data_IF_342106132436
#
_entry.id   IF_342106132436
#
_cell.length_a   1.000
_cell.length_b   1.000
_cell.length_c   1.000
_cell.angle_alpha   90.00
_cell.angle_beta   90.00
_cell.angle_gamma   90.00
#
_symmetry.space_group_name_H-M   'P 1'
#
loop_
_entity.id
_entity.type
_entity.pdbx_description
1 polymer ?
#
# COMPACT_ATOMS: atom_id res chain seq x y z
N UNK A 1 -15.50 43.36 -3.11
CA UNK A 1 -14.80 42.79 -4.59
C UNK A 1 -15.02 41.39 -4.51
N UNK A 2 -15.87 40.59 -5.12
CA UNK A 2 -15.91 39.20 -5.38
C UNK A 2 -14.85 38.80 -6.27
N UNK A 3 -14.17 39.10 -7.26
CA UNK A 3 -12.80 38.67 -7.83
C UNK A 3 -11.57 38.64 -6.67
N UNK A 4 -11.11 39.07 -5.68
CA UNK A 4 -10.71 38.65 -4.52
C UNK A 4 -10.32 37.57 -4.07
N UNK A 5 -11.77 37.42 -3.61
CA UNK A 5 -12.40 36.33 -3.44
C UNK A 5 -11.88 35.14 -3.73
N UNK A 6 -12.30 35.05 -5.08
CA UNK A 6 -11.96 34.21 -6.73
C UNK A 6 -10.48 34.07 -6.74
N UNK A 7 -9.82 34.91 -6.69
CA UNK A 7 -8.17 34.47 -6.91
C UNK A 7 -7.25 33.96 -5.62
N UNK A 8 -8.29 34.18 -4.30
CA UNK A 8 -8.02 33.26 -3.05
C UNK A 8 -8.10 31.99 -3.11
N UNK A 9 -9.50 31.87 -3.75
CA UNK A 9 -9.61 30.64 -3.84
C UNK A 9 -9.16 29.38 -4.71
N UNK A 10 -8.35 30.18 -5.86
CA UNK A 10 -7.53 29.45 -6.71
C UNK A 10 -6.41 28.83 -6.18
N UNK A 11 -5.79 30.07 -5.83
CA UNK A 11 -4.82 29.78 -4.51
C UNK A 11 -4.58 28.95 -4.22
N UNK A 12 -5.28 29.16 -2.74
CA UNK A 12 -5.80 27.89 -1.94
C UNK A 12 -5.80 26.74 -2.40
N UNK A 13 -6.39 26.31 -3.49
CA UNK A 13 -6.78 25.38 -4.29
C UNK A 13 -5.57 24.91 -4.77
N UNK A 14 -4.62 26.01 -5.41
CA UNK A 14 -3.45 24.94 -5.96
C UNK A 14 -2.60 24.80 -4.67
N UNK A 15 -2.60 25.27 -3.86
CA UNK A 15 -1.71 25.21 -2.80
C UNK A 15 -1.92 23.40 -2.80
N UNK A 16 -3.24 23.22 -2.21
CA UNK A 16 -4.06 21.72 -1.46
C UNK A 16 -3.43 20.79 -2.96
N UNK A 17 -4.22 21.06 -3.78
CA UNK A 17 -3.72 20.35 -5.08
C UNK A 17 -2.21 19.93 -5.40
N UNK A 18 -1.05 20.86 -4.78
CA UNK A 18 0.48 20.45 -5.15
C UNK A 18 0.77 19.71 -4.13
N UNK A 19 0.43 19.96 -2.89
CA UNK A 19 0.51 19.97 -1.35
C UNK A 19 0.57 17.69 -1.79
N UNK A 20 -0.85 17.59 -2.13
CA UNK A 20 -1.36 16.06 -2.33
C UNK A 20 -0.26 15.41 -3.71
N UNK A 21 -0.06 16.03 -4.61
CA UNK A 21 0.49 15.63 -5.74
C UNK A 21 2.15 15.20 -5.39
N UNK A 22 2.40 15.90 -4.05
CA UNK A 22 3.73 15.93 -3.47
C UNK A 22 3.62 14.79 -2.52
N UNK A 23 2.83 14.27 -2.18
CA UNK A 23 2.85 13.87 -0.86
C UNK A 23 1.91 12.21 -1.50
N UNK A 24 1.56 11.98 -2.89
CA UNK A 24 1.46 10.82 -3.77
C UNK A 24 2.61 10.39 -4.48
N UNK A 25 3.24 11.47 -4.82
CA UNK A 25 4.54 10.86 -5.91
C UNK A 25 5.77 10.61 -5.27
N UNK A 26 5.66 10.63 -3.23
CA UNK A 26 6.63 10.19 -2.57
C UNK A 26 6.26 8.67 -3.09
N UNK A 27 7.37 7.94 -3.51
CA UNK A 27 7.66 6.80 -4.31
C UNK A 27 7.16 5.59 -3.43
N UNK A 28 6.21 5.03 -4.05
CA UNK A 28 5.76 4.46 -3.29
C UNK A 28 7.00 2.89 -2.96
N UNK A 29 6.14 2.03 -2.00
CA UNK A 29 7.49 0.82 -1.50
C UNK A 29 8.09 0.33 -3.07
N UNK A 30 9.40 0.01 -2.76
CA UNK A 30 9.94 -0.50 -4.15
C UNK A 30 9.91 -2.11 -4.48
N UNK A 31 8.51 -2.20 -4.98
CA UNK A 31 8.15 -3.59 -5.11
C UNK A 31 9.10 -3.90 -6.15
N UNK A 32 9.02 -5.39 -6.24
CA UNK A 32 9.46 -6.58 -7.19
C UNK A 32 8.98 -6.19 -8.16
N UNK A 33 9.46 -6.36 -9.85
CA UNK A 33 8.80 -6.86 -10.93
C UNK A 33 8.14 -8.04 -10.63
N UNK A 34 8.12 -8.98 -9.91
CA UNK A 34 7.58 -10.63 -9.29
C UNK A 34 8.10 -10.91 -8.07
N UNK A 35 6.77 -11.12 -7.60
CA UNK A 35 6.80 -11.88 -5.94
C UNK A 35 6.00 -13.36 -6.72
N UNK A 36 6.77 -14.64 -6.44
CA UNK A 36 7.23 -15.60 -6.36
C UNK A 36 6.45 -16.06 -5.23
N UNK A 37 4.98 -16.50 -5.46
CA UNK A 37 4.00 -17.20 -4.53
C UNK A 37 4.90 -18.54 -4.29
N UNK A 38 4.90 -19.34 -2.82
CA UNK A 38 4.89 -20.68 -3.01
C UNK A 38 4.01 -21.52 -4.06
N UNK A 39 4.48 -22.73 -4.86
CA UNK A 39 3.58 -23.02 -5.55
C UNK A 39 2.55 -24.14 -4.74
N UNK A 40 0.99 -23.76 -5.47
CA UNK A 40 -0.15 -24.01 -4.69
C UNK A 40 -0.78 -22.97 -4.52
N UNK A 41 -0.14 -21.67 -3.88
CA UNK A 41 -0.71 -20.81 -2.57
C UNK A 41 -1.26 -19.58 -3.84
N UNK A 42 -2.36 -19.37 -4.03
CA UNK A 42 -3.27 -18.26 -4.61
C UNK A 42 -3.66 -17.10 -3.54
N UNK A 43 -3.23 -15.66 -4.00
CA UNK A 43 -3.50 -14.26 -2.92
C UNK A 43 -4.88 -14.04 -3.40
N UNK A 44 -5.55 -13.57 -2.15
CA UNK A 44 -6.61 -13.26 -1.51
C UNK A 44 -6.70 -12.10 -1.59
N UNK A 45 -5.56 -11.30 -0.68
CA UNK A 45 -5.28 -10.27 -0.47
C UNK A 45 -3.70 -9.55 -0.77
N UNK A 46 -3.08 -8.91 -0.99
CA UNK A 46 -2.12 -8.40 -1.08
C UNK A 46 -2.04 -6.51 -0.33
N UNK A 47 -1.01 -6.56 1.15
CA UNK A 47 -0.74 -5.11 1.45
C UNK A 47 0.49 -4.94 1.51
N UNK A 48 1.11 -3.79 0.88
CA UNK A 48 2.46 -3.11 1.11
C UNK A 48 2.71 -2.35 2.16
N UNK A 49 3.68 -2.41 3.14
CA UNK A 49 4.39 -1.76 4.09
C UNK A 49 5.62 -1.08 3.37
N UNK A 50 6.09 -0.33 4.51
CA UNK A 50 7.63 -0.11 4.57
C UNK A 50 8.61 -1.38 4.40
N UNK A 51 9.05 -1.76 3.58
CA UNK A 51 10.08 -2.78 3.40
C UNK A 51 9.29 -4.11 3.64
N UNK A 52 8.28 -4.45 3.64
CA UNK A 52 7.46 -5.92 3.93
C UNK A 52 5.76 -5.81 2.92
N UNK A 53 5.55 -6.90 2.49
CA UNK A 53 4.65 -7.34 1.65
C UNK A 53 3.73 -8.32 2.31
N UNK A 54 2.66 -8.18 3.14
CA UNK A 54 1.80 -8.76 3.17
C UNK A 54 0.54 -9.67 2.18
N UNK A 55 0.81 -10.64 1.93
CA UNK A 55 -0.32 -11.90 1.36
C UNK A 55 -0.75 -12.58 2.02
N UNK A 56 -2.32 -12.57 2.04
CA UNK A 56 -3.07 -13.18 2.80
C UNK A 56 -3.39 -13.92 1.54
N UNK A 57 -3.29 -15.18 2.02
CA UNK A 57 -3.96 -16.77 0.75
C UNK A 57 -4.90 -17.27 1.14
N UNK A 58 -5.51 -18.00 0.35
CA UNK A 58 -7.00 -18.56 0.31
C UNK A 58 -7.22 -19.49 1.46
N UNK A 59 -5.90 -19.99 1.95
CA UNK A 59 -5.87 -21.47 3.06
C UNK A 59 -5.95 -20.04 4.83
N UNK A 60 -6.36 -19.01 4.64
CA UNK A 60 -6.28 -18.06 5.33
C UNK A 60 -5.09 -18.12 6.18
N UNK A 61 -4.46 -17.43 5.63
CA UNK A 61 -2.82 -17.36 6.14
C UNK A 61 -2.35 -16.09 5.42
N UNK A 62 -1.28 -15.66 5.89
CA UNK A 62 -0.91 -14.59 5.98
C UNK A 62 0.72 -14.41 5.92
N UNK A 63 1.11 -14.22 4.74
CA UNK A 63 2.72 -14.55 4.60
C UNK A 63 3.26 -13.09 4.36
N UNK A 64 3.99 -12.73 5.42
CA UNK A 64 4.95 -11.59 5.21
C UNK A 64 6.08 -11.70 4.73
N UNK A 65 6.52 -11.23 3.39
CA UNK A 65 7.54 -11.30 2.40
C UNK A 65 8.33 -9.95 2.74
N UNK A 66 9.60 -10.06 2.76
CA UNK A 66 10.88 -9.36 2.48
C UNK A 66 10.44 -8.16 1.14
N UNK A 67 10.46 -6.85 1.35
CA UNK A 67 9.74 -6.56 -0.50
C UNK A 67 11.03 -6.50 -1.04
N UNK A 68 12.66 -6.74 -0.75
CA UNK A 68 13.53 -6.17 -1.05
C UNK A 68 13.96 -8.47 -2.22
N UNK A 69 14.31 -9.37 -1.68
CA UNK A 69 14.40 -11.05 -1.50
C UNK A 69 13.00 -11.55 -1.92
N UNK A 70 11.53 -10.81 -1.34
CA UNK A 70 10.62 -12.02 -2.21
C UNK A 70 10.79 -12.71 -0.83
N UNK A 71 11.74 -12.88 -0.18
CA UNK A 71 11.72 -14.30 1.05
C UNK A 71 11.09 -14.01 1.99
N UNK A 72 9.83 -15.36 2.68
CA UNK A 72 8.93 -15.59 3.50
C UNK A 72 9.36 -15.00 4.85
N UNK A 73 9.51 -14.46 5.13
CA UNK A 73 9.96 -13.51 6.81
C UNK A 73 9.04 -14.28 7.82
N UNK A 74 7.69 -14.04 7.71
CA UNK A 74 6.90 -14.49 8.72
C UNK A 74 5.53 -15.10 8.05
N UNK A 75 4.80 -16.26 8.64
CA UNK A 75 3.74 -17.09 8.71
C UNK A 75 2.96 -16.81 9.57
N UNK A 76 1.58 -16.13 9.48
CA UNK A 76 0.43 -16.27 10.64
C UNK A 76 -0.55 -17.16 9.86
N UNK A 77 -1.06 -17.90 10.94
CA UNK A 77 -2.31 -18.26 10.47
C UNK A 77 -3.51 -17.55 11.33
N UNK A 78 -4.12 -17.27 10.64
CA UNK A 78 -5.45 -16.70 10.67
C UNK A 78 -6.91 -17.27 11.70
N UNK A 79 -6.69 -17.00 12.44
CA UNK A 79 -7.89 -17.59 13.86
C UNK A 79 -8.72 -16.78 13.76
N UNK A 80 -10.05 -17.67 13.50
CA UNK A 80 -11.62 -16.85 13.69
C UNK A 80 -11.39 -16.34 15.00
N UNK A 81 -12.12 -15.00 15.01
CA UNK A 81 -12.30 -14.13 16.50
C UNK A 81 -13.30 -15.31 16.96
N UNK A 82 -13.10 -16.60 17.92
CA UNK A 82 -14.52 -16.67 18.99
C UNK A 82 -14.86 -15.92 19.51
N UNK A 83 -16.52 -15.49 19.43
CA UNK A 83 -17.31 -14.70 20.20
C UNK A 83 -18.51 -15.02 20.85
#
# INVERSE_FOLDING_TARGET
>A
MVTTLTVIMICGFLVVLTLLVIRLSASGPNLPETVSLPTGVSARAVTFGDGWIAVVTDEDEILILNNLSGAVEQRLKIQPAEN
#
